data_IF_461383481996
#
_entry.id   IF_461383481996
#
_cell.length_a   1.000
_cell.length_b   1.000
_cell.length_c   1.000
_cell.angle_alpha   90.00
_cell.angle_beta   90.00
_cell.angle_gamma   90.00
#
_symmetry.space_group_name_H-M   'P 1'
#
loop_
_entity.id
_entity.type
_entity.pdbx_description
1 polymer ?
#
# COMPACT_ATOMS: atom_id res chain seq x y z
N UNK A 1 -49.83 38.04 5.70
CA UNK A 1 -50.28 36.96 4.87
C UNK A 1 -48.65 36.76 4.65
N UNK A 2 -47.85 38.25 3.85
CA UNK A 2 -46.37 37.96 3.71
C UNK A 2 -45.35 36.92 4.79
N UNK A 3 -45.65 37.97 6.04
CA UNK A 3 -44.62 37.22 7.46
C UNK A 3 -44.62 35.55 7.30
N UNK A 4 -46.05 35.46 7.17
CA UNK A 4 -46.22 33.57 7.50
C UNK A 4 -45.48 33.00 6.46
N UNK A 5 -45.58 33.54 5.10
CA UNK A 5 -44.65 32.64 4.51
C UNK A 5 -43.34 32.98 4.63
N UNK A 6 -42.87 33.70 4.96
CA UNK A 6 -41.42 33.93 4.94
C UNK A 6 -41.08 33.00 6.07
N UNK A 7 -41.89 33.36 7.55
CA UNK A 7 -41.61 32.69 8.45
C UNK A 7 -41.49 30.77 8.32
N UNK A 8 -42.70 30.42 7.48
CA UNK A 8 -42.98 29.49 6.75
C UNK A 8 -41.93 28.23 5.86
N UNK A 9 -41.45 29.36 5.04
CA UNK A 9 -39.97 29.45 4.47
C UNK A 9 -38.49 29.41 5.13
N UNK A 10 -38.36 29.93 6.07
CA UNK A 10 -37.49 29.63 7.03
C UNK A 10 -37.20 28.41 7.89
N UNK A 11 -38.58 28.12 8.44
CA UNK A 11 -39.01 26.73 8.82
C UNK A 11 -38.10 25.71 8.28
N UNK A 12 -38.66 25.39 6.92
CA UNK A 12 -38.43 24.48 5.62
C UNK A 12 -37.03 24.52 5.35
N UNK A 13 -36.63 25.68 5.00
CA UNK A 13 -34.79 25.54 5.00
C UNK A 13 -34.44 25.38 6.38
N UNK A 14 -34.89 25.79 7.30
CA UNK A 14 -34.02 25.12 8.77
C UNK A 14 -34.06 23.38 8.47
N UNK A 15 -35.65 22.98 8.39
CA UNK A 15 -35.46 21.23 8.59
C UNK A 15 -34.59 20.92 7.59
N UNK A 16 -34.33 21.29 6.14
CA UNK A 16 -33.56 20.82 5.09
C UNK A 16 -32.39 20.48 5.61
N UNK A 17 -31.58 21.68 5.95
CA UNK A 17 -30.65 22.22 6.76
C UNK A 17 -30.04 21.20 7.48
N UNK A 18 -30.89 20.77 8.49
CA UNK A 18 -31.17 19.52 9.55
C UNK A 18 -31.05 18.24 8.82
N UNK A 19 -32.25 17.94 7.93
CA UNK A 19 -32.00 16.66 7.03
C UNK A 19 -30.57 16.33 6.22
N UNK A 20 -30.01 17.65 5.39
CA UNK A 20 -28.60 17.31 4.89
C UNK A 20 -27.52 17.47 5.64
N UNK A 21 -27.61 17.95 6.94
CA UNK A 21 -26.47 17.44 8.07
C UNK A 21 -26.49 16.21 8.38
N UNK A 22 -27.75 15.65 8.42
CA UNK A 22 -27.88 14.11 9.11
C UNK A 22 -27.76 13.31 8.13
N UNK A 23 -28.25 13.42 7.02
CA UNK A 23 -27.72 12.51 5.63
C UNK A 23 -26.03 12.58 5.61
N UNK A 24 -25.35 13.41 5.68
CA UNK A 24 -24.08 13.84 5.36
C UNK A 24 -23.01 13.08 6.76
N UNK A 25 -23.88 12.81 7.81
CA UNK A 25 -23.18 11.69 9.20
C UNK A 25 -23.78 10.77 8.84
N UNK A 26 -24.61 10.43 8.00
CA UNK A 26 -25.01 8.85 7.59
C UNK A 26 -24.35 8.47 6.27
N UNK A 27 -23.79 9.00 5.76
CA UNK A 27 -22.78 8.52 4.84
C UNK A 27 -21.88 8.05 4.95
N UNK A 28 -21.40 7.01 5.23
CA UNK A 28 -20.49 6.27 5.50
C UNK A 28 -19.03 6.69 4.82
N UNK A 29 -18.15 7.31 5.64
CA UNK A 29 -16.60 7.71 5.00
C UNK A 29 -16.09 7.19 4.02
N UNK A 30 -16.28 5.56 3.93
CA UNK A 30 -15.62 4.97 3.04
C UNK A 30 -16.90 4.80 2.10
N UNK A 31 -16.34 4.62 0.58
CA UNK A 31 -17.16 4.18 -0.50
C UNK A 31 -17.19 2.50 -0.19
N UNK A 32 -18.32 1.52 -0.37
CA UNK A 32 -18.75 0.18 -0.28
C UNK A 32 -17.55 -0.16 -0.91
N UNK A 33 -16.55 -1.07 -0.87
CA UNK A 33 -15.56 -1.90 -0.89
C UNK A 33 -16.07 -2.40 -2.36
N UNK A 34 -15.55 -2.63 -3.65
CA UNK A 34 -16.14 -3.44 -4.98
C UNK A 34 -15.51 -4.04 -5.32
N UNK A 35 -15.19 -5.26 -6.17
CA UNK A 35 -14.64 -5.56 -6.97
C UNK A 35 -14.34 -5.04 -8.57
N UNK A 36 -15.50 -4.10 -9.01
CA UNK A 36 -15.62 -3.71 -10.13
C UNK A 36 -14.46 -2.70 -10.15
N UNK A 37 -13.62 -2.12 -11.27
CA UNK A 37 -12.99 -1.48 -11.36
C UNK A 37 -13.03 0.17 -11.28
N UNK A 38 -12.43 0.59 -10.03
CA UNK A 38 -12.29 1.93 -9.23
C UNK A 38 -12.05 3.00 -10.67
N UNK A 39 -12.96 3.75 -10.82
CA UNK A 39 -12.86 5.42 -11.36
C UNK A 39 -12.89 6.37 -10.43
N UNK A 40 -11.18 6.63 -10.18
CA UNK A 40 -11.14 8.05 -8.99
C UNK A 40 -12.27 9.02 -9.69
N UNK A 41 -12.79 10.01 -8.87
CA UNK A 41 -13.82 11.11 -9.48
C UNK A 41 -12.60 12.17 -8.81
N UNK A 42 -11.84 11.71 -7.56
CA UNK A 42 -11.63 13.21 -6.82
C UNK A 42 -10.06 12.54 -6.22
N UNK A 43 -9.09 13.71 -5.90
CA UNK A 43 -8.27 13.22 -5.42
C UNK A 43 -8.08 12.22 -3.86
N UNK A 44 -9.52 12.77 -3.53
CA UNK A 44 -9.37 11.51 -2.44
C UNK A 44 -9.82 10.11 -2.01
N UNK A 45 -10.57 9.44 -4.05
CA UNK A 45 -10.45 8.84 -3.96
C UNK A 45 -9.17 7.42 -5.02
N UNK A 46 -8.47 8.40 -4.88
CA UNK A 46 -6.94 7.53 -4.85
C UNK A 46 -6.51 6.71 -3.60
N UNK A 47 -5.98 5.44 -4.14
CA UNK A 47 -5.55 4.80 -3.57
C UNK A 47 -4.08 5.00 -2.83
N UNK A 48 -4.30 5.16 -1.41
CA UNK A 48 -2.54 5.97 -1.24
C UNK A 48 -1.62 4.92 -1.10
N UNK A 49 -0.39 5.44 -0.97
CA UNK A 49 0.71 4.55 -0.92
C UNK A 49 1.05 4.63 0.59
N UNK A 50 1.35 3.72 1.31
CA UNK A 50 2.20 4.04 2.54
C UNK A 50 3.39 3.68 2.73
N UNK A 51 4.47 4.53 3.09
CA UNK A 51 5.91 4.51 2.91
C UNK A 51 6.46 3.31 4.58
N UNK A 52 7.54 2.36 3.76
CA UNK A 52 7.95 1.74 4.89
C UNK A 52 9.35 1.94 4.44
N UNK A 53 9.96 2.53 5.72
CA UNK A 53 11.35 2.79 6.06
C UNK A 53 12.52 1.71 6.08
N UNK A 54 13.45 1.49 5.98
CA UNK A 54 14.66 0.33 6.08
C UNK A 54 14.38 -0.03 7.64
N UNK A 55 13.94 0.87 8.61
CA UNK A 55 13.63 0.64 9.91
C UNK A 55 12.41 -0.37 10.10
N UNK A 56 11.81 -0.98 9.15
CA UNK A 56 10.51 -1.61 9.21
C UNK A 56 9.33 -1.26 9.59
N UNK A 57 9.17 0.67 9.17
CA UNK A 57 8.36 1.46 9.77
C UNK A 57 7.46 1.42 9.08
N UNK A 58 6.35 1.55 9.40
CA UNK A 58 5.13 2.25 8.23
C UNK A 58 4.92 3.68 8.57
N UNK A 59 4.80 4.53 7.56
CA UNK A 59 4.08 6.12 7.38
C UNK A 59 2.93 5.76 6.72
N UNK A 60 1.91 6.18 7.20
CA UNK A 60 0.10 6.27 6.29
C UNK A 60 0.20 6.96 5.81
N UNK A 61 0.17 7.38 4.44
CA UNK A 61 -0.16 8.64 3.63
C UNK A 61 -1.78 9.16 3.76
N UNK A 62 -2.88 8.03 4.06
CA UNK A 62 -4.46 8.41 3.94
C UNK A 62 -4.34 9.14 5.60
N UNK A 63 -3.81 9.29 6.59
CA UNK A 63 -4.26 9.35 8.15
C UNK A 63 -2.88 11.08 8.25
N UNK A 64 -3.36 11.67 8.67
CA UNK A 64 -2.19 13.15 9.28
C UNK A 64 -1.94 12.76 10.27
N UNK A 65 -2.67 11.64 11.40
CA UNK A 65 -2.20 11.45 12.74
C UNK A 65 -1.38 9.72 12.76
N UNK A 66 -1.25 9.12 11.49
CA UNK A 66 -1.22 7.64 11.66
C UNK A 66 0.54 7.85 12.65
N UNK A 67 0.22 7.28 13.71
CA UNK A 67 0.94 6.51 14.89
C UNK A 67 2.08 6.07 14.17
N UNK A 68 3.45 6.31 14.38
CA UNK A 68 4.86 5.66 13.76
C UNK A 68 4.74 3.81 14.37
N UNK A 69 4.29 3.11 13.72
CA UNK A 69 4.31 1.56 14.09
C UNK A 69 5.32 1.02 13.27
N UNK A 70 5.39 -0.04 13.94
CA UNK A 70 5.96 -1.23 12.85
C UNK A 70 5.61 -1.90 11.79
N UNK A 71 6.10 -2.11 10.85
CA UNK A 71 4.94 -2.94 10.07
C UNK A 71 4.84 -4.27 10.43
N UNK A 72 3.39 -4.70 10.41
CA UNK A 72 3.14 -6.03 11.21
C UNK A 72 3.44 -7.13 10.60
N UNK A 73 3.34 -7.96 11.33
CA UNK A 73 4.50 -9.13 11.25
C UNK A 73 3.71 -10.02 9.96
N UNK A 74 2.30 -10.11 9.54
CA UNK A 74 1.92 -10.55 8.49
C UNK A 74 2.61 -10.12 7.46
N UNK A 75 2.64 -8.74 7.15
CA UNK A 75 3.34 -7.84 5.89
C UNK A 75 4.64 -8.60 5.82
N UNK A 76 5.71 -8.08 6.86
CA UNK A 76 6.79 -8.79 7.11
C UNK A 76 7.26 -10.06 6.40
N UNK A 77 6.03 -11.14 7.08
CA UNK A 77 6.40 -12.51 6.49
C UNK A 77 6.10 -12.52 4.89
N UNK A 78 4.55 -12.11 4.64
CA UNK A 78 4.67 -11.83 3.36
C UNK A 78 6.02 -11.33 2.33
N UNK A 79 6.50 -10.12 2.42
CA UNK A 79 7.56 -9.62 2.03
C UNK A 79 8.82 -10.28 2.06
N UNK A 80 9.06 -11.63 2.95
CA UNK A 80 10.20 -12.02 2.94
C UNK A 80 10.33 -13.66 2.01
N UNK A 81 8.98 -14.08 2.28
CA UNK A 81 8.49 -15.26 1.08
C UNK A 81 8.44 -14.36 -0.52
N UNK A 82 7.98 -13.26 -0.88
CA UNK A 82 7.93 -12.59 -1.69
C UNK A 82 10.11 -12.43 -2.39
N UNK A 83 10.82 -11.81 -1.09
CA UNK A 83 11.49 -11.77 -1.64
C UNK A 83 12.50 -13.13 -1.72
N UNK A 84 12.12 -13.95 -0.99
CA UNK A 84 13.13 -15.43 -1.12
C UNK A 84 12.42 -16.15 -2.47
N UNK A 85 11.57 -16.27 -2.81
CA UNK A 85 11.09 -16.41 -4.31
C UNK A 85 11.41 -16.10 -5.57
N UNK A 86 11.59 -14.45 -5.66
CA UNK A 86 12.45 -13.52 -6.02
C UNK A 86 13.46 -13.93 -6.82
N UNK A 87 14.18 -13.93 -5.39
CA UNK A 87 15.61 -14.51 -5.67
C UNK A 87 15.91 -15.84 -6.09
N UNK A 88 15.36 -17.15 -5.75
CA UNK A 88 15.22 -18.26 -6.32
C UNK A 88 15.35 -18.10 -7.80
N UNK A 89 14.13 -17.33 -8.33
CA UNK A 89 14.06 -17.22 -9.92
C UNK A 89 15.37 -16.29 -10.69
N UNK A 90 15.84 -15.53 -10.09
CA UNK A 90 16.95 -14.57 -10.57
C UNK A 90 18.21 -15.50 -10.42
N UNK A 91 18.37 -16.20 -9.04
CA UNK A 91 19.49 -16.92 -8.78
C UNK A 91 19.36 -18.18 -9.80
N UNK A 92 18.14 -18.67 -10.21
CA UNK A 92 18.15 -19.88 -11.61
C UNK A 92 18.70 -19.01 -13.02
N UNK A 93 18.75 -18.44 -13.13
CA UNK A 93 19.43 -17.41 -14.27
C UNK A 93 20.85 -17.15 -14.01
N UNK A 94 21.18 -16.51 -12.50
CA UNK A 94 22.56 -16.55 -12.08
C UNK A 94 23.58 -17.18 -12.27
N UNK A 95 23.34 -18.15 -11.96
CA UNK A 95 24.31 -19.51 -11.67
C UNK A 95 24.61 -20.15 -12.71
N UNK A 96 23.61 -19.84 -14.13
CA UNK A 96 24.11 -20.33 -15.46
C UNK A 96 25.07 -19.14 -15.66
N UNK A 97 25.07 -18.39 -15.56
CA UNK A 97 26.47 -17.36 -15.49
C UNK A 97 27.56 -17.09 -15.00
N UNK A 98 27.49 -18.21 -13.73
CA UNK A 98 28.51 -18.40 -12.83
C UNK A 98 28.64 -17.25 -11.49
N UNK A 99 27.54 -16.74 -11.13
CA UNK A 99 27.25 -15.61 -10.43
C UNK A 99 26.22 -16.27 -9.67
N UNK A 100 26.37 -15.18 -8.53
CA UNK A 100 25.03 -15.40 -7.55
C UNK A 100 24.44 -13.90 -6.90
N UNK A 101 23.10 -13.74 -6.97
CA UNK A 101 22.79 -12.52 -6.06
C UNK A 101 22.60 -12.97 -4.57
N UNK A 102 22.47 -12.24 -3.58
CA UNK A 102 22.64 -12.37 -2.10
C UNK A 102 21.34 -11.18 -2.01
N UNK A 103 20.21 -10.89 -1.20
CA UNK A 103 19.29 -10.13 -0.74
C UNK A 103 20.06 -9.58 0.33
N UNK A 104 20.37 -8.22 0.94
CA UNK A 104 21.36 -8.01 1.91
C UNK A 104 19.91 -7.14 2.72
N UNK A 105 19.12 -6.08 2.01
CA UNK A 105 18.48 -5.48 3.02
C UNK A 105 17.44 -4.51 1.70
N UNK A 106 15.98 -4.18 2.47
CA UNK A 106 15.36 -3.24 1.83
C UNK A 106 15.75 -1.57 1.97
N UNK A 107 16.36 -0.85 1.29
CA UNK A 107 16.46 0.36 2.29
C UNK A 107 14.82 1.17 2.16
N UNK A 108 13.81 1.06 1.25
CA UNK A 108 12.58 1.35 1.71
C UNK A 108 11.72 1.03 0.38
N UNK A 109 10.75 0.94 0.56
CA UNK A 109 9.29 0.76 -0.39
C UNK A 109 7.92 1.10 0.07
N UNK A 110 7.64 1.42 -0.75
CA UNK A 110 5.93 2.11 -1.18
C UNK A 110 5.17 0.40 -1.09
N UNK A 111 3.70 0.56 0.29
CA UNK A 111 2.59 -0.29 -0.46
C UNK A 111 1.28 0.40 -0.45
N UNK A 112 0.34 -0.39 -1.29
CA UNK A 112 -0.80 -0.02 -1.55
C UNK A 112 -1.92 -1.25 -1.68
N UNK A 113 -2.79 -0.69 -0.79
CA UNK A 113 -4.07 -1.71 -0.60
C UNK A 113 -5.32 -1.26 -2.12
N UNK A 114 -5.45 -2.22 -3.22
CA UNK A 114 -6.07 -1.81 -3.95
C UNK A 114 -7.41 -3.49 -4.12
N UNK A 115 -8.65 -3.04 -3.65
CA UNK A 115 -9.56 -4.10 -3.03
C UNK A 115 -9.69 -4.86 -4.47
N UNK A 116 -9.45 -4.83 -5.90
CA UNK A 116 -9.50 -5.88 -6.71
C UNK A 116 -8.06 -6.51 -6.83
N UNK A 117 -7.36 -6.28 -7.14
CA UNK A 117 -6.19 -6.70 -6.76
C UNK A 117 -5.14 -7.36 -5.68
N UNK A 118 -5.29 -6.85 -3.97
CA UNK A 118 -5.09 -7.15 -3.53
C UNK A 118 -3.87 -6.21 -3.17
N UNK A 119 -2.58 -6.53 -2.64
CA UNK A 119 -1.52 -5.97 -2.08
C UNK A 119 -0.51 -5.20 -3.40
N UNK A 120 -0.08 -4.28 -3.39
CA UNK A 120 1.35 -3.91 -4.46
C UNK A 120 2.29 -3.89 -3.60
N UNK A 121 3.42 -4.08 -3.89
CA UNK A 121 4.62 -3.64 -3.17
C UNK A 121 5.90 -3.29 -4.35
N UNK A 122 6.19 -1.86 -3.95
CA UNK A 122 7.00 -1.20 -4.48
C UNK A 122 8.35 -1.45 -3.76
N UNK A 123 9.26 -1.96 -3.62
CA UNK A 123 10.49 -2.22 -2.75
C UNK A 123 11.94 -1.47 -3.86
N UNK A 124 12.80 -0.78 -2.78
CA UNK A 124 14.17 -0.48 -2.98
C UNK A 124 14.87 -1.01 -2.28
N UNK A 125 15.63 -2.23 -3.00
CA UNK A 125 16.63 -3.09 -2.47
C UNK A 125 18.06 -3.17 -2.94
N UNK A 126 18.83 -3.42 -1.35
CA UNK A 126 20.36 -3.62 -1.65
C UNK A 126 20.50 -4.72 -1.34
N UNK A 127 21.30 -5.23 -3.15
CA UNK A 127 21.73 -6.43 -3.55
C UNK A 127 23.20 -6.86 -3.20
N UNK A 128 24.19 -7.68 -2.91
CA UNK A 128 25.32 -8.32 -2.90
C UNK A 128 25.21 -9.32 -4.07
N UNK A 129 26.24 -9.19 -4.70
CA UNK A 129 26.89 -9.70 -5.79
C UNK A 129 28.20 -10.63 -5.95
N UNK A 130 27.84 -11.91 -6.14
CA UNK A 130 29.08 -12.53 -5.23
C UNK A 130 29.18 -13.85 -7.25
N UNK A 131 30.61 -13.08 -7.30
CA UNK A 131 31.35 -14.40 -8.82
C UNK A 131 31.20 -16.10 -8.19
N UNK A 132 30.47 -16.74 -8.57
CA UNK A 132 30.54 -18.31 -8.63
C UNK A 132 31.97 -18.43 -9.31
N UNK A 133 33.20 -18.68 -8.59
CA UNK A 133 33.87 -19.50 -9.51
C UNK A 133 33.84 -21.31 -8.94
N UNK A 134 33.59 -22.12 -10.52
CA UNK A 134 33.78 -23.50 -9.97
C UNK A 134 34.95 -24.03 -9.39
N UNK A 135 34.86 -24.92 -8.45
CA UNK A 135 35.86 -25.33 -7.82
C UNK A 135 36.73 -25.68 -8.81
N UNK A 136 38.24 -24.99 -8.52
CA UNK A 136 39.34 -25.63 -10.26
C UNK A 136 39.55 -27.11 -9.94
N UNK A 137 39.71 -27.32 -11.15
CA UNK A 137 38.99 -29.11 -10.81
C UNK A 137 41.08 -29.89 -11.30
N UNK A 138 41.94 -29.79 -10.16
CA UNK A 138 42.91 -29.77 -10.28
C UNK A 138 43.65 -30.31 -9.19
N UNK A 139 42.76 -30.88 -8.30
CA UNK A 139 42.98 -31.63 -6.73
C UNK A 139 42.43 -33.08 -7.52
N UNK A 140 41.92 -33.75 -8.23
CA UNK A 140 41.58 -35.24 -8.31
C UNK A 140 42.88 -35.66 -8.79
N UNK A 141 43.97 -36.06 -7.76
CA UNK A 141 45.47 -36.69 -8.26
C UNK A 141 45.01 -38.43 -7.55
#
# INVERSE_FOLDING_TARGET
MRRIHVHNLALRLATLQSTRIALRNELPEHKPISLTRHIPSSARDLFHWDFISSNNILFCAGQVNCPRHTVDLSIRTALNEIIAQLFDEFNANARQRGRVLQFQNIQYGYMRVEPRFGVDYVLDMILWFKKFRPPHRSDFK
#
